data_IF_685729996021
#
_entry.id   IF_685729996021
#
_cell.length_a   1.000
_cell.length_b   1.000
_cell.length_c   1.000
_cell.angle_alpha   90.00
_cell.angle_beta   90.00
_cell.angle_gamma   90.00
#
_symmetry.space_group_name_H-M   'P 1'
#
loop_
_entity.id
_entity.type
_entity.pdbx_description
1 polymer ?
#
# COMPACT_ATOMS: atom_id res chain seq x y z
N UNK A 1 -14.89 11.46 -16.69
CA UNK A 1 -14.41 10.70 -15.73
C UNK A 1 -13.28 9.43 -15.90
N UNK A 2 -12.37 9.10 -15.42
CA UNK A 2 -12.04 8.05 -16.05
C UNK A 2 -12.20 7.20 -14.59
N UNK A 3 -12.37 6.25 -15.17
CA UNK A 3 -12.60 4.21 -14.26
C UNK A 3 -11.12 4.48 -14.44
N UNK A 4 -10.45 4.53 -13.16
CA UNK A 4 -9.39 3.56 -12.42
C UNK A 4 -10.24 2.21 -11.97
N UNK A 5 -11.10 1.26 -12.95
CA UNK A 5 -11.93 0.28 -12.69
C UNK A 5 -11.35 -1.25 -11.96
N UNK A 6 -12.46 -1.75 -11.72
CA UNK A 6 -12.28 -3.20 -11.19
C UNK A 6 -11.49 -3.99 -12.45
N UNK A 7 -11.33 -3.30 -13.51
CA UNK A 7 -10.49 -3.87 -14.78
C UNK A 7 -9.16 -3.59 -14.71
N UNK A 8 -8.74 -2.97 -13.88
CA UNK A 8 -7.36 -3.15 -13.74
C UNK A 8 -6.73 -4.17 -13.08
N UNK A 9 -6.00 -5.30 -13.62
CA UNK A 9 -5.71 -6.14 -12.37
C UNK A 9 -4.23 -6.92 -13.38
N UNK A 10 -3.30 -7.25 -12.20
CA UNK A 10 -2.02 -7.96 -12.68
C UNK A 10 -1.58 -8.94 -11.82
N UNK A 11 -1.73 -10.30 -12.72
CA UNK A 11 -1.22 -11.45 -11.81
C UNK A 11 0.13 -11.36 -11.73
N UNK A 12 0.34 -11.76 -10.72
CA UNK A 12 1.57 -12.22 -9.81
C UNK A 12 1.81 -13.66 -9.35
N UNK A 13 2.32 -14.27 -10.52
CA UNK A 13 2.57 -15.66 -10.65
C UNK A 13 3.14 -16.26 -9.48
N UNK A 14 4.25 -15.47 -9.08
CA UNK A 14 4.84 -16.14 -7.53
C UNK A 14 5.88 -15.10 -6.85
N UNK A 15 6.27 -15.46 -5.90
CA UNK A 15 6.63 -14.19 -4.49
C UNK A 15 7.86 -13.21 -5.19
N UNK A 16 8.99 -13.72 -6.06
CA UNK A 16 9.10 -12.40 -7.26
C UNK A 16 8.62 -11.70 -7.34
N UNK A 17 7.32 -12.20 -8.63
CA UNK A 17 6.72 -11.34 -9.09
C UNK A 17 5.92 -10.03 -8.29
N UNK A 18 5.40 -10.60 -6.90
CA UNK A 18 4.75 -9.79 -5.93
C UNK A 18 5.91 -8.99 -5.73
N UNK A 19 7.24 -8.93 -5.22
CA UNK A 19 8.34 -8.46 -5.01
C UNK A 19 8.11 -7.51 -5.98
N UNK A 20 8.44 -7.51 -7.31
CA UNK A 20 8.79 -6.93 -8.12
C UNK A 20 7.74 -5.78 -8.61
N UNK A 21 6.49 -6.17 -8.36
CA UNK A 21 5.37 -5.32 -8.28
C UNK A 21 5.75 -3.99 -7.21
N UNK A 22 6.22 -4.20 -5.90
CA UNK A 22 5.70 -4.13 -4.88
C UNK A 22 7.05 -2.62 -5.17
N UNK A 23 8.51 -3.50 -5.36
CA UNK A 23 9.48 -2.26 -5.85
C UNK A 23 9.17 -1.12 -6.93
N UNK A 24 8.22 -1.53 -8.13
CA UNK A 24 7.69 -0.37 -8.82
C UNK A 24 6.81 0.05 -8.30
N UNK A 25 5.64 -0.10 -7.72
CA UNK A 25 4.88 0.45 -7.39
C UNK A 25 5.87 1.93 -6.10
N UNK A 26 6.91 1.40 -5.48
CA UNK A 26 7.45 2.03 -4.60
C UNK A 26 8.29 3.29 -5.33
N UNK A 27 8.93 3.06 -6.37
CA UNK A 27 9.39 4.52 -7.65
C UNK A 27 8.63 5.15 -7.53
N UNK A 28 7.36 4.94 -7.63
CA UNK A 28 6.23 5.97 -7.88
C UNK A 28 5.23 6.84 -6.90
N UNK A 29 5.47 6.65 -5.93
CA UNK A 29 4.96 6.84 -4.60
C UNK A 29 6.15 8.39 -4.49
N UNK A 30 4.33 9.30 -3.85
CA UNK A 30 4.88 10.79 -3.70
C UNK A 30 4.28 10.66 -2.27
N UNK A 31 5.11 11.82 -1.55
CA UNK A 31 4.14 12.49 -0.38
C UNK A 31 2.63 12.88 -0.73
N UNK A 32 1.78 12.03 0.24
CA UNK A 32 0.31 12.25 0.13
C UNK A 32 -0.42 10.96 -0.47
N UNK A 33 0.29 10.18 -0.75
CA UNK A 33 -0.31 8.88 -1.73
C UNK A 33 -0.83 8.00 -0.17
N UNK A 34 -1.91 7.32 -0.67
CA UNK A 34 -2.26 6.15 0.37
C UNK A 34 -2.73 5.04 -0.37
N UNK A 35 -1.83 3.92 0.06
CA UNK A 35 -1.84 2.56 -0.32
C UNK A 35 -2.72 1.72 0.47
N UNK A 36 -3.98 1.38 0.41
CA UNK A 36 -5.00 0.32 0.96
C UNK A 36 -4.66 -0.95 0.23
N UNK A 37 -4.50 -1.86 1.21
CA UNK A 37 -4.06 -3.17 0.79
C UNK A 37 -5.45 -3.98 1.32
N UNK A 38 -6.27 -4.56 0.38
CA UNK A 38 -7.01 -5.68 0.98
C UNK A 38 -6.80 -7.06 0.80
N UNK A 39 -7.65 -7.57 1.09
CA UNK A 39 -7.46 -9.28 0.83
C UNK A 39 -7.81 -9.89 2.55
N UNK A 40 -7.97 -11.18 2.06
CA UNK A 40 -7.92 -12.32 3.27
C UNK A 40 -6.90 -12.19 4.16
N UNK A 41 -6.36 -13.31 5.18
CA UNK A 41 -5.81 -13.49 5.89
C UNK A 41 -4.70 -14.42 4.88
N UNK A 42 -3.12 -14.35 5.21
CA UNK A 42 -2.63 -15.15 4.26
C UNK A 42 -2.33 -14.75 2.60
N UNK A 43 -3.12 -13.58 2.32
CA UNK A 43 -3.16 -13.59 1.28
C UNK A 43 -1.59 -12.67 0.34
N UNK A 44 -1.51 -12.03 1.34
CA UNK A 44 0.17 -11.61 1.11
C UNK A 44 0.68 -10.10 0.80
N UNK A 45 -0.95 -9.37 1.95
CA UNK A 45 -0.83 -7.89 2.11
C UNK A 45 0.66 -7.47 2.69
N UNK A 46 0.78 -8.61 3.76
CA UNK A 46 2.18 -7.78 4.58
C UNK A 46 3.87 -8.27 3.57
N UNK A 47 3.64 -9.00 2.87
CA UNK A 47 4.69 -9.48 1.94
C UNK A 47 4.87 -8.32 0.84
N UNK A 48 3.89 -7.94 0.33
CA UNK A 48 3.68 -6.87 -0.60
C UNK A 48 3.90 -5.93 0.07
N UNK A 49 3.74 -5.22 1.17
CA UNK A 49 4.08 -4.28 1.88
C UNK A 49 5.50 -3.88 2.21
N UNK A 50 6.00 -4.82 2.79
CA UNK A 50 7.71 -5.04 2.87
C UNK A 50 8.67 -4.85 1.17
N UNK A 51 7.96 -5.38 0.50
CA UNK A 51 8.57 -5.12 -1.20
C UNK A 51 8.66 -3.19 -1.34
N UNK A 52 7.28 -3.36 -0.88
CA UNK A 52 7.26 -1.59 -0.49
C UNK A 52 7.95 -0.53 -0.11
N UNK A 53 8.49 -0.85 1.11
CA UNK A 53 9.31 -0.13 1.43
C UNK A 53 10.49 -0.22 1.31
N UNK A 54 10.78 -1.57 0.93
CA UNK A 54 12.50 -2.26 0.61
C UNK A 54 12.43 -1.47 -0.73
N UNK A 55 11.68 -1.12 -0.95
CA UNK A 55 11.77 -0.21 -2.53
C UNK A 55 12.38 0.94 -2.43
N UNK A 56 12.21 1.67 -1.16
CA UNK A 56 12.11 3.31 -0.92
C UNK A 56 12.91 3.08 0.22
N UNK A 57 13.80 2.19 0.71
CA UNK A 57 14.54 2.08 2.44
C UNK A 57 15.25 0.86 2.10
N UNK A 58 16.54 0.72 1.30
CA UNK A 58 16.86 -0.21 0.97
C UNK A 58 17.96 -1.23 1.88
N UNK A 59 18.25 0.23 2.52
CA UNK A 59 19.23 -0.36 3.44
C UNK A 59 18.86 -0.26 4.84
N UNK A 60 17.57 -0.81 4.54
CA UNK A 60 16.90 -1.16 6.14
C UNK A 60 16.64 -2.97 5.68
N UNK A 61 17.80 -3.86 6.83
CA UNK A 61 17.24 -5.05 6.34
C UNK A 61 16.18 -6.15 6.78
N UNK A 62 15.75 -5.16 7.40
CA UNK A 62 14.38 -5.94 8.29
C UNK A 62 13.11 -5.11 8.20
N UNK A 63 11.98 -5.40 7.71
CA UNK A 63 10.87 -4.87 7.19
C UNK A 63 9.87 -5.72 8.60
N UNK A 64 9.16 -5.01 9.59
CA UNK A 64 8.66 -5.70 10.97
C UNK A 64 7.23 -5.82 10.58
N UNK A 65 6.65 -6.81 10.32
CA UNK A 65 4.98 -6.64 10.37
C UNK A 65 4.55 -5.48 11.47
N UNK A 66 3.84 -4.87 10.88
CA UNK A 66 3.06 -3.79 11.96
C UNK A 66 2.27 -4.44 13.36
N UNK A 67 1.90 -5.91 12.79
CA UNK A 67 0.67 -6.80 13.53
C UNK A 67 0.43 -6.52 14.95
N UNK A 68 1.46 -6.15 16.03
CA UNK A 68 1.56 -5.77 17.10
C UNK A 68 1.40 -4.64 17.60
N UNK A 69 2.11 -3.76 17.03
CA UNK A 69 2.15 -2.15 16.68
C UNK A 69 1.22 -1.04 16.52
N UNK A 70 0.57 -2.39 15.47
CA UNK A 70 -0.61 -1.56 14.66
C UNK A 70 0.23 -0.36 13.60
N UNK A 71 1.17 0.25 14.06
CA UNK A 71 1.74 1.36 12.96
C UNK A 71 3.45 1.45 12.84
N UNK A 72 4.31 0.97 12.10
CA UNK A 72 5.58 1.43 11.57
C UNK A 72 5.78 2.95 10.85
N UNK A 73 6.89 3.67 11.35
CA UNK A 73 7.57 4.68 10.36
C UNK A 73 8.85 3.91 10.06
N UNK A 74 9.14 4.47 8.69
CA UNK A 74 10.12 4.73 8.37
C UNK A 74 10.59 5.76 7.47
N UNK A 75 11.90 6.04 7.69
CA UNK A 75 12.59 7.37 6.77
C UNK A 75 12.70 6.38 5.54
N UNK A 76 12.28 7.15 4.29
CA UNK A 76 12.44 6.74 3.12
C UNK A 76 12.60 8.05 2.20
N UNK A 77 13.47 7.39 0.90
CA UNK A 77 13.72 8.83 0.34
C UNK A 77 12.92 7.88 -1.17
N UNK A 78 12.29 9.49 -1.50
CA UNK A 78 10.92 9.22 -2.32
C UNK A 78 11.67 10.40 -3.85
N UNK A 79 10.79 10.17 -4.85
CA UNK A 79 11.68 10.78 -6.02
C UNK A 79 11.91 12.43 -5.93
N UNK A 80 11.69 12.42 -5.27
CA UNK A 80 11.61 14.35 -4.99
C UNK A 80 12.13 14.87 -3.47
N UNK A 81 12.66 13.68 -2.96
CA UNK A 81 13.35 14.15 -1.64
C UNK A 81 12.66 12.92 -0.43
N UNK A 82 13.72 13.40 1.17
CA UNK A 82 13.69 12.33 2.04
C UNK A 82 11.90 12.44 2.48
N UNK A 83 11.78 11.63 2.69
CA UNK A 83 10.01 11.21 3.09
C UNK A 83 10.21 10.30 4.35
N UNK A 84 8.56 10.28 4.98
CA UNK A 84 8.31 9.34 6.07
C UNK A 84 6.69 7.83 5.04
N UNK A 85 7.26 6.83 5.58
CA UNK A 85 6.79 6.09 4.71
C UNK A 85 5.89 5.36 6.70
N UNK A 86 4.48 5.43 6.77
CA UNK A 86 3.82 5.30 7.49
C UNK A 86 3.19 3.32 7.60
N UNK A 87 3.24 2.81 7.72
CA UNK A 87 2.68 0.95 7.72
C UNK A 87 1.64 1.00 8.69
N UNK A 88 0.09 1.06 8.38
CA UNK A 88 -0.72 0.68 9.32
C UNK A 88 -1.11 -0.65 8.92
N UNK A 89 -1.40 -1.42 10.33
CA UNK A 89 -2.11 -2.78 10.19
C UNK A 89 -3.38 -2.38 11.33
N UNK A 90 -4.48 -2.33 10.41
CA UNK A 90 -5.77 -1.56 11.28
C UNK A 90 -6.71 -3.58 12.12
N UNK A 91 -6.27 -4.32 11.39
CA UNK A 91 -6.80 -6.08 11.50
C UNK A 91 -7.16 -6.09 13.25
N UNK A 92 -6.64 -5.90 14.21
CA UNK A 92 -6.80 -5.99 15.12
C UNK A 92 -8.00 -4.43 16.05
N UNK A 93 -8.00 -3.54 15.38
CA UNK A 93 -8.75 -2.36 15.60
C UNK A 93 -10.34 -2.78 15.54
N UNK A 94 -11.34 -2.36 16.53
CA UNK A 94 -12.34 -2.58 16.05
C UNK A 94 -13.50 -1.34 16.09
N UNK A 95 -13.00 0.25 15.95
CA UNK A 95 -13.78 1.08 16.10
C UNK A 95 -13.17 2.12 15.02
N UNK A 96 -13.50 3.14 14.21
CA UNK A 96 -12.93 4.01 13.61
C UNK A 96 -11.75 5.17 14.61
N UNK A 97 -12.41 5.38 15.06
CA UNK A 97 -12.12 6.00 16.39
C UNK A 97 -10.80 6.03 16.95
N UNK A 98 -10.26 4.61 17.12
CA UNK A 98 -8.77 4.30 17.51
C UNK A 98 -8.06 4.30 16.43
N UNK A 99 -8.37 4.16 14.69
CA UNK A 99 -7.39 4.77 13.83
C UNK A 99 -6.58 6.39 14.13
N UNK A 100 -7.67 6.83 14.88
CA UNK A 100 -7.20 8.98 15.57
C UNK A 100 -5.91 8.37 15.97
N UNK A 101 -5.83 7.67 17.36
CA UNK A 101 -5.15 7.30 18.00
C UNK A 101 -3.97 6.92 17.38
N UNK A 102 -3.73 6.17 16.41
CA UNK A 102 -2.25 6.01 15.87
C UNK A 102 -1.73 7.27 14.70
N UNK A 103 -2.27 8.34 14.88
CA UNK A 103 -1.73 9.26 14.13
C UNK A 103 -2.04 9.22 12.33
N UNK A 104 -3.24 8.94 12.05
CA UNK A 104 -3.59 8.95 10.76
C UNK A 104 -3.72 10.26 10.01
N UNK A 105 -4.20 11.41 10.67
CA UNK A 105 -3.78 12.46 10.11
C UNK A 105 -2.69 13.13 10.07
N UNK A 106 -1.67 12.86 10.92
CA UNK A 106 -0.31 13.03 9.77
C UNK A 106 0.15 12.43 9.24
N UNK A 107 -0.23 11.29 9.20
CA UNK A 107 0.64 10.53 7.94
C UNK A 107 -0.08 10.48 6.71
N UNK A 108 -1.41 11.11 6.35
CA UNK A 108 -2.33 11.11 5.55
C UNK A 108 -1.81 12.59 4.63
N UNK A 109 -2.13 13.58 5.89
CA UNK A 109 -1.26 15.27 5.71
C UNK A 109 -0.13 15.18 4.25
N UNK A 110 1.02 14.64 5.19
CA UNK A 110 2.42 14.90 4.41
C UNK A 110 3.22 13.72 4.06
N UNK A 111 2.96 12.71 4.36
CA UNK A 111 3.39 11.45 4.40
C UNK A 111 3.15 10.28 3.47
N UNK A 112 3.67 9.20 3.14
CA UNK A 112 3.09 8.07 2.98
C UNK A 112 2.46 6.95 3.63
N UNK A 113 1.01 6.66 3.24
CA UNK A 113 0.54 6.18 3.99
C UNK A 113 0.47 4.64 3.65
N UNK A 114 0.63 3.52 3.85
CA UNK A 114 0.61 1.88 3.86
C UNK A 114 -0.85 1.53 4.95
N UNK A 115 -2.17 1.03 4.11
CA UNK A 115 -2.88 0.25 5.47
C UNK A 115 -2.90 -1.11 5.12
N UNK A 116 -2.75 -2.01 5.79
CA UNK A 116 -3.32 -3.33 5.91
C UNK A 116 -4.67 -3.10 6.76
N UNK A 117 -5.55 -4.14 6.08
CA UNK A 117 -7.08 -3.73 6.29
C UNK A 117 -7.50 -2.84 6.58
N UNK A 118 -8.00 -1.92 5.55
CA UNK A 118 -8.10 -0.44 5.33
C UNK A 118 -9.87 -0.11 5.73
N UNK A 119 -10.57 -1.20 6.08
CA UNK A 119 -12.20 -1.01 6.20
C UNK A 119 -12.12 0.46 7.11
N UNK A 120 -12.27 -0.42 8.10
CA UNK A 120 -11.83 1.13 9.47
C UNK A 120 -11.63 2.52 9.23
N UNK A 121 -10.55 2.55 8.31
CA UNK A 121 -9.99 4.19 7.80
C UNK A 121 -10.77 4.83 6.86
N UNK A 122 -12.13 3.69 5.98
CA UNK A 122 -11.90 3.98 4.87
C UNK A 122 -12.87 5.32 4.15
N UNK A 123 -13.10 5.76 5.44
CA UNK A 123 -13.99 7.35 5.42
C UNK A 123 -13.05 8.03 5.70
N UNK A 124 -12.01 8.01 6.18
CA UNK A 124 -10.77 8.81 6.43
C UNK A 124 -9.87 9.12 5.24
N UNK A 125 -9.86 8.04 4.07
CA UNK A 125 -8.56 7.88 3.20
C UNK A 125 -9.16 9.20 1.98
N UNK A 126 -8.15 10.04 1.34
CA UNK A 126 -8.56 10.82 0.68
C UNK A 126 -8.70 10.52 -0.78
N UNK A 127 -9.51 10.19 -1.41
CA UNK A 127 -9.88 9.28 -2.64
C UNK A 127 -8.90 10.02 -3.89
N UNK A 128 -8.70 11.02 -4.08
CA UNK A 128 -7.96 11.09 -4.83
C UNK A 128 -6.31 11.00 -5.33
N UNK A 129 -5.49 10.62 -3.96
CA UNK A 129 -4.19 10.13 -3.73
C UNK A 129 -4.72 8.79 -3.11
N UNK A 130 -5.78 7.65 -3.19
CA UNK A 130 -5.80 6.68 -2.71
C UNK A 130 -5.52 5.85 -3.87
N UNK A 131 -4.35 4.66 -3.92
CA UNK A 131 -4.34 3.38 -4.17
C UNK A 131 -4.51 2.18 -3.83
N UNK A 132 -6.09 1.38 -3.97
CA UNK A 132 -6.66 0.59 -3.78
C UNK A 132 -6.09 -0.71 -4.26
N UNK A 133 -5.29 -1.76 -3.59
CA UNK A 133 -5.01 -3.13 -4.19
C UNK A 133 -5.52 -4.17 -3.54
N UNK A 134 -6.39 -4.71 -4.08
CA UNK A 134 -7.24 -5.74 -3.39
C UNK A 134 -6.41 -7.22 -4.06
N UNK A 135 -6.23 -8.20 -3.60
CA UNK A 135 -5.25 -9.28 -3.71
C UNK A 135 -5.68 -10.76 -3.10
N UNK A 136 -5.88 -11.59 -4.22
CA UNK A 136 -6.74 -13.08 -4.25
C UNK A 136 -5.77 -14.12 -4.50
N UNK A 137 -5.84 -15.06 -3.79
CA UNK A 137 -4.74 -16.52 -4.46
C UNK A 137 -5.86 -16.97 -5.35
N UNK A 138 -4.71 -17.19 -6.15
CA UNK A 138 -5.12 -17.89 -7.81
C UNK A 138 -4.67 -19.11 -7.76
N UNK A 139 -3.41 -19.44 -6.66
CA UNK A 139 -2.86 -20.90 -6.86
C UNK A 139 -1.78 -21.11 -6.30
N UNK A 140 -1.49 -21.38 -4.90
CA UNK A 140 -0.22 -21.65 -4.30
C UNK A 140 0.25 -20.61 -3.91
N UNK A 141 1.39 -19.78 -4.63
CA UNK A 141 2.06 -18.66 -4.27
C UNK A 141 1.76 -17.59 -5.22
N UNK A 142 0.71 -18.22 -6.57
CA UNK A 142 0.24 -16.79 -7.40
C UNK A 142 -0.89 -16.41 -6.82
N UNK A 143 -1.25 -15.01 -7.48
CA UNK A 143 -2.16 -14.25 -6.46
C UNK A 143 -2.21 -13.08 -8.05
N UNK A 144 -3.59 -12.17 -7.52
CA UNK A 144 -3.82 -11.73 -8.68
C UNK A 144 -4.16 -10.25 -8.04
N UNK A 145 -3.68 -9.49 -8.28
CA UNK A 145 -3.92 -7.90 -7.71
C UNK A 145 -5.08 -7.13 -8.23
N UNK A 146 -5.81 -6.39 -7.68
CA UNK A 146 -7.27 -5.52 -8.63
C UNK A 146 -6.58 -3.98 -8.09
N UNK A 147 -6.61 -3.32 -8.92
CA UNK A 147 -6.08 -2.35 -8.26
C UNK A 147 -6.70 -1.31 -8.43
N UNK A 148 -6.66 -0.07 -8.05
CA UNK A 148 -8.57 0.87 -8.70
C UNK A 148 -7.58 2.12 -7.99
N UNK A 149 -7.30 3.58 -8.87
CA UNK A 149 -6.44 4.57 -8.25
C UNK A 149 -7.55 5.78 -8.50
N UNK A 150 -7.24 6.75 -7.50
CA UNK A 150 -7.87 7.59 -7.43
C UNK A 150 -7.39 8.49 -8.57
N UNK A 151 -7.56 9.92 -8.87
CA UNK A 151 -7.55 10.67 -9.89
C UNK A 151 -5.83 10.82 -9.85
N UNK A 152 -4.83 11.36 -8.78
CA UNK A 152 -4.01 12.02 -8.85
C UNK A 152 -2.96 10.32 -9.36
N UNK A 153 -3.38 9.03 -9.47
CA UNK A 153 -3.12 7.77 -9.84
C UNK A 153 -2.94 7.95 -11.51
N UNK A 154 -3.47 8.44 -12.09
CA UNK A 154 -3.70 8.49 -13.28
C UNK A 154 -2.51 8.26 -14.37
N UNK A 155 -2.13 9.33 -14.39
CA UNK A 155 -0.54 8.94 -14.89
C UNK A 155 0.60 8.10 -15.01
N UNK A 156 0.27 7.70 -13.65
CA UNK A 156 1.32 6.65 -12.95
C UNK A 156 0.92 5.27 -12.97
N UNK A 157 -0.49 4.94 -13.11
CA UNK A 157 -1.30 3.82 -13.28
C UNK A 157 -0.53 2.70 -14.50
N UNK A 158 -0.83 3.67 -15.88
CA UNK A 158 -0.05 2.52 -17.01
C UNK A 158 1.11 2.41 -16.92
N UNK A 159 2.56 2.40 -16.05
CA UNK A 159 3.70 2.36 -15.84
C UNK A 159 3.40 1.17 -14.49
N UNK A 160 3.02 1.27 -13.74
CA UNK A 160 2.66 0.14 -13.12
C UNK A 160 2.32 -0.66 -13.03
N UNK A 161 1.28 -0.92 -13.90
CA UNK A 161 0.65 -2.46 -14.52
C UNK A 161 1.14 -2.86 -15.90
N UNK A 162 2.38 -2.31 -16.53
CA UNK A 162 3.11 -2.35 -17.38
C UNK A 162 3.96 -3.91 -16.85
N UNK A 163 4.23 -4.85 -17.04
CA UNK A 163 5.16 -5.80 -16.60
C UNK A 163 6.54 -5.14 -17.56
#
# INVERSE_FOLDING_TARGET
MIKSGPDSTIDLPDLAASDAFGRRLAKVLRRGDVVALKGGLGVGKTTLARAIVAGLSPDSDEVPSPTFTLVQTYPVTLSHGPGELWHFDLYRLDRPDQVYELGIEEALAENVSLIEWPELAAGLLPKESLLTIELEITGGQSRRARIEGGAAWRDRLPGLLAS
#
